data_IF_027256021144
#
_entry.id   IF_027256021144
#
_cell.length_a   1.000
_cell.length_b   1.000
_cell.length_c   1.000
_cell.angle_alpha   90.00
_cell.angle_beta   90.00
_cell.angle_gamma   90.00
#
_symmetry.space_group_name_H-M   'P 1'
#
loop_
_entity.id
_entity.type
_entity.pdbx_description
1 polymer ?
#
# COMPACT_ATOMS: atom_id res chain seq x y z
N UNK A 1 25.58 15.51 -5.80
CA UNK A 1 25.21 14.98 -4.63
C UNK A 1 23.71 14.56 -3.85
N UNK A 2 22.73 15.44 -4.63
CA UNK A 2 21.77 15.87 -5.06
C UNK A 2 20.56 14.29 -5.34
N UNK A 3 20.84 13.39 -5.99
CA UNK A 3 20.74 11.99 -6.49
C UNK A 3 20.68 11.27 -5.37
N UNK A 4 22.05 11.28 -5.04
CA UNK A 4 22.31 10.47 -3.99
C UNK A 4 21.42 10.73 -2.37
N UNK A 5 21.04 11.85 -1.99
CA UNK A 5 20.02 12.42 -1.39
C UNK A 5 18.66 12.07 -1.65
N UNK A 6 18.26 12.15 -2.57
CA UNK A 6 17.29 11.99 -3.11
C UNK A 6 16.76 10.05 -2.89
N UNK A 7 17.75 9.60 -2.98
CA UNK A 7 17.55 7.47 -3.19
C UNK A 7 17.77 7.50 -1.56
N UNK A 8 18.63 8.25 -0.76
CA UNK A 8 18.76 8.25 0.83
C UNK A 8 17.22 8.41 1.26
N UNK A 9 16.66 9.47 0.89
CA UNK A 9 15.45 9.87 1.25
C UNK A 9 13.89 8.71 1.17
N UNK A 10 14.17 8.26 -0.03
CA UNK A 10 13.52 7.21 -0.15
C UNK A 10 13.39 5.71 0.43
N UNK A 11 14.52 5.47 1.22
CA UNK A 11 15.02 4.09 1.72
C UNK A 11 13.94 4.10 3.08
N UNK A 12 13.08 3.06 2.99
CA UNK A 12 11.86 3.25 4.11
C UNK A 12 12.96 2.65 5.65
N UNK A 13 12.38 3.60 6.49
CA UNK A 13 13.16 3.61 7.59
C UNK A 13 11.75 2.76 8.72
N UNK A 14 11.95 2.24 9.42
CA UNK A 14 11.43 1.64 10.31
C UNK A 14 10.65 2.84 11.90
N UNK A 15 9.21 2.65 11.61
CA UNK A 15 8.80 3.97 12.63
C UNK A 15 8.29 3.89 13.71
N UNK A 16 8.56 4.58 14.86
CA UNK A 16 8.12 4.23 16.33
C UNK A 16 7.23 5.48 16.39
N UNK A 17 6.09 5.27 16.43
CA UNK A 17 4.88 6.43 16.40
C UNK A 17 4.65 6.98 18.57
N UNK A 18 5.79 5.58 19.00
CA UNK A 18 5.23 6.02 20.15
C UNK A 18 6.60 7.50 21.48
N UNK A 19 7.04 6.83 20.58
CA UNK A 19 8.34 7.69 21.43
C UNK A 19 8.86 8.85 20.46
N UNK A 20 8.50 9.09 19.03
CA UNK A 20 8.88 10.31 18.23
C UNK A 20 7.50 11.04 18.23
N UNK A 21 7.84 12.41 18.13
CA UNK A 21 7.08 13.91 17.80
C UNK A 21 7.12 14.19 16.53
N UNK A 22 6.19 14.58 15.59
CA UNK A 22 6.34 15.69 14.39
C UNK A 22 7.13 16.25 14.93
N UNK A 23 8.31 16.98 14.05
CA UNK A 23 9.31 18.32 14.28
C UNK A 23 8.24 19.56 14.67
N UNK A 24 7.38 19.91 13.77
CA UNK A 24 6.12 21.59 14.30
C UNK A 24 5.63 20.95 15.14
N UNK A 25 5.05 19.58 16.22
CA UNK A 25 4.67 19.51 17.22
C UNK A 25 5.47 19.55 18.03
N UNK A 26 6.76 19.60 18.39
CA UNK A 26 8.04 19.04 19.45
C UNK A 26 8.09 20.36 20.17
N UNK A 27 8.81 20.31 21.29
CA UNK A 27 9.07 21.14 22.39
C UNK A 27 10.25 21.59 21.78
N UNK A 28 10.89 21.48 21.35
CA UNK A 28 12.65 22.30 20.27
C UNK A 28 12.63 23.03 19.59
N UNK A 29 11.09 23.56 19.27
CA UNK A 29 10.67 24.09 18.26
C UNK A 29 10.88 24.06 16.57
N UNK A 30 11.14 22.84 16.47
CA UNK A 30 11.68 22.47 15.38
C UNK A 30 13.04 22.39 14.90
N UNK A 31 14.30 22.56 16.22
CA UNK A 31 15.48 22.33 16.00
C UNK A 31 15.86 20.93 15.68
N UNK A 32 15.48 20.47 15.70
CA UNK A 32 15.61 19.16 15.92
C UNK A 32 16.52 18.45 17.59
N UNK A 33 15.91 17.45 18.25
CA UNK A 33 15.75 16.79 19.31
C UNK A 33 15.96 15.07 19.50
N UNK A 34 16.22 14.39 20.32
CA UNK A 34 16.20 13.13 20.74
C UNK A 34 14.50 13.01 20.47
N UNK A 35 13.75 13.18 20.74
CA UNK A 35 12.29 13.34 20.53
C UNK A 35 11.68 13.13 18.88
N UNK A 36 12.58 14.03 18.58
CA UNK A 36 11.46 14.02 16.80
C UNK A 36 12.58 13.97 15.49
N UNK A 37 14.30 13.78 15.77
CA UNK A 37 14.67 13.50 14.76
C UNK A 37 15.46 12.38 15.62
N UNK A 38 16.04 11.43 14.57
CA UNK A 38 17.23 10.26 14.47
C UNK A 38 18.08 10.69 13.34
N UNK A 39 19.73 10.20 14.19
CA UNK A 39 20.85 10.78 13.32
C UNK A 39 20.84 9.12 12.68
N UNK A 40 21.08 9.00 10.85
CA UNK A 40 21.51 7.66 10.30
C UNK A 40 22.86 8.56 9.85
N UNK A 41 24.13 7.72 9.96
CA UNK A 41 25.75 7.88 9.19
C UNK A 41 26.12 6.81 8.40
N UNK A 42 26.58 7.37 7.53
CA UNK A 42 27.14 6.30 6.84
C UNK A 42 28.89 6.92 6.30
N UNK A 43 29.87 6.20 6.50
CA UNK A 43 31.63 6.51 6.62
C UNK A 43 32.13 5.26 5.98
N UNK A 44 32.20 5.10 4.74
CA UNK A 44 32.66 3.57 3.99
C UNK A 44 33.92 4.47 3.05
N UNK A 45 35.12 3.66 2.90
CA UNK A 45 35.94 3.94 2.21
C UNK A 45 36.42 2.52 1.38
N UNK A 46 36.54 2.73 -0.11
CA UNK A 46 36.68 1.04 -0.81
C UNK A 46 38.54 1.12 -1.27
N UNK A 47 38.77 0.29 -0.13
CA UNK A 47 40.57 0.27 0.05
C UNK A 47 40.61 -0.79 -0.64
N UNK A 48 39.48 -1.85 -1.85
CA UNK A 48 40.16 -2.61 -2.14
C UNK A 48 39.75 -2.81 -3.83
N UNK A 49 40.58 -3.51 -4.53
CA UNK A 49 40.55 -3.39 -6.10
C UNK A 49 39.79 -3.66 -6.98
N UNK A 50 38.11 -4.13 -5.84
CA UNK A 50 37.20 -4.94 -6.48
C UNK A 50 36.31 -3.82 -6.24
N UNK A 51 34.74 -3.37 -7.09
CA UNK A 51 33.68 -2.13 -7.10
C UNK A 51 32.75 -2.82 -6.03
N UNK A 52 32.80 -2.22 -4.96
CA UNK A 52 31.62 -2.77 -3.65
C UNK A 52 30.69 -1.65 -3.51
N UNK A 53 29.46 -2.10 -3.34
CA UNK A 53 28.42 -2.00 -3.07
C UNK A 53 27.45 -1.65 -1.64
N UNK A 54 27.43 -0.25 -1.73
CA UNK A 54 27.04 0.23 -0.50
C UNK A 54 25.24 0.38 -0.61
N UNK A 55 24.81 -0.39 0.99
CA UNK A 55 23.55 -0.50 0.63
C UNK A 55 22.66 0.01 2.35
N UNK A 56 21.40 0.00 2.20
CA UNK A 56 21.09 0.43 3.16
C UNK A 56 21.51 -0.53 4.39
N UNK A 57 22.30 -1.13 4.54
CA UNK A 57 22.18 -2.62 5.53
C UNK A 57 23.82 -1.82 5.92
N UNK A 58 24.39 -0.79 5.31
CA UNK A 58 25.39 -0.08 6.07
C UNK A 58 25.55 0.97 6.88
N UNK A 59 24.12 1.38 6.76
CA UNK A 59 23.87 2.78 7.59
C UNK A 59 23.99 2.54 9.18
N UNK A 60 24.73 3.21 9.80
CA UNK A 60 24.41 3.18 11.17
C UNK A 60 23.56 4.22 11.88
N UNK A 61 22.78 3.58 12.52
CA UNK A 61 21.86 4.89 13.26
C UNK A 61 22.11 5.02 14.80
N UNK A 62 22.05 6.17 15.39
CA UNK A 62 21.91 6.65 16.69
C UNK A 62 21.17 5.93 17.77
N UNK A 63 19.80 5.27 16.92
CA UNK A 63 18.68 4.70 17.71
C UNK A 63 18.36 3.35 17.33
N UNK A 64 19.11 1.72 18.16
CA UNK A 64 19.08 0.27 17.46
C UNK A 64 17.45 0.23 16.79
N UNK A 65 16.59 0.84 16.82
CA UNK A 65 14.79 0.57 16.59
C UNK A 65 14.64 1.24 15.32
N UNK A 66 15.41 2.40 14.91
CA UNK A 66 15.07 3.18 13.95
C UNK A 66 16.02 3.09 12.86
N UNK A 67 15.86 1.77 11.72
CA UNK A 67 17.02 1.13 10.89
C UNK A 67 15.88 1.04 9.53
N UNK A 68 16.56 1.32 8.53
CA UNK A 68 15.71 0.87 7.44
C UNK A 68 15.38 -0.74 7.49
N UNK A 69 14.00 -0.41 6.68
CA UNK A 69 13.29 -2.00 6.77
C UNK A 69 13.60 -3.10 6.20
N UNK A 70 14.65 -3.04 5.01
CA UNK A 70 15.28 -3.92 4.08
C UNK A 70 16.98 -3.36 4.01
N UNK A 71 17.57 -4.47 4.45
CA UNK A 71 19.32 -3.74 4.72
C UNK A 71 19.59 -4.15 3.14
N UNK A 72 18.53 -4.42 2.25
CA UNK A 72 19.52 -4.81 0.69
C UNK A 72 19.80 -3.67 -0.04
N UNK A 73 18.62 -2.55 0.14
CA UNK A 73 18.50 -1.72 -0.43
C UNK A 73 19.86 -1.00 -1.08
N UNK A 74 19.75 -0.83 -2.24
CA UNK A 74 21.37 -0.23 -3.16
C UNK A 74 21.17 0.81 -3.48
N UNK A 75 22.18 1.59 -2.24
CA UNK A 75 22.25 3.19 -2.29
C UNK A 75 23.25 3.56 -3.81
N UNK A 76 24.58 3.34 -3.37
CA UNK A 76 25.79 3.43 -4.37
C UNK A 76 26.53 2.47 -4.75
N UNK A 77 27.39 2.72 -6.18
CA UNK A 77 28.67 1.58 -5.87
C UNK A 77 29.97 2.30 -5.67
N UNK A 78 30.59 1.70 -4.66
CA UNK A 78 32.13 2.65 -5.00
C UNK A 78 33.11 1.98 -5.50
N UNK A 79 34.06 2.43 -6.74
CA UNK A 79 35.07 1.85 -7.07
C UNK A 79 36.14 1.57 -6.08
N UNK A 80 36.99 1.56 -6.38
CA UNK A 80 38.47 1.36 -5.90
C UNK A 80 39.01 2.92 -5.42
N UNK A 81 39.65 3.06 -4.37
CA UNK A 81 39.90 4.78 -3.73
C UNK A 81 38.30 6.12 -3.59
N UNK A 82 37.51 5.15 -4.00
CA UNK A 82 36.58 6.21 -3.85
C UNK A 82 35.88 6.00 -1.91
N UNK A 83 34.95 7.09 -1.31
CA UNK A 83 34.65 6.76 -0.25
C UNK A 83 32.64 7.40 -0.73
N UNK A 84 32.38 7.48 0.32
CA UNK A 84 30.97 7.67 0.90
C UNK A 84 30.95 8.43 2.34
N UNK A 85 31.29 9.42 2.44
CA UNK A 85 30.60 9.80 4.00
C UNK A 85 29.48 10.75 4.10
N UNK A 86 28.17 10.46 4.88
CA UNK A 86 27.38 11.35 4.99
C UNK A 86 26.75 11.15 6.53
N UNK A 87 25.63 12.57 6.71
CA UNK A 87 24.87 12.42 8.08
C UNK A 87 23.60 12.80 7.33
N UNK A 88 22.62 11.61 8.15
CA UNK A 88 21.45 12.41 7.39
C UNK A 88 20.52 12.49 8.94
N UNK A 89 19.79 13.15 8.68
CA UNK A 89 18.32 13.54 9.90
C UNK A 89 17.07 13.27 9.33
N UNK A 90 16.77 12.00 10.21
CA UNK A 90 15.03 11.09 9.94
C UNK A 90 14.45 11.51 10.61
N UNK A 91 13.12 12.35 9.84
CA UNK A 91 12.23 12.90 10.53
C UNK A 91 10.88 11.91 10.26
N UNK A 92 9.69 12.35 11.01
CA UNK A 92 8.31 11.80 11.09
C UNK A 92 7.77 13.22 10.14
N UNK A 93 7.26 12.58 9.26
CA UNK A 93 6.62 13.66 8.10
C UNK A 93 5.16 12.77 7.11
N UNK A 94 3.98 13.40 6.83
CA UNK A 94 2.95 12.98 6.01
C UNK A 94 3.25 12.95 4.65
N UNK A 95 2.22 11.94 4.14
CA UNK A 95 2.56 11.90 2.24
C UNK A 95 1.82 12.90 2.08
N UNK A 96 1.59 13.28 2.25
CA UNK A 96 0.67 14.78 2.04
C UNK A 96 1.94 15.77 1.40
N UNK A 97 2.93 15.80 2.26
CA UNK A 97 4.08 16.72 1.93
C UNK A 97 5.15 15.83 1.19
N UNK A 98 5.44 14.82 1.12
CA UNK A 98 6.32 14.49 -0.02
C UNK A 98 5.78 12.44 0.43
N UNK A 99 6.05 12.00 -0.98
CA UNK A 99 5.80 10.61 -1.02
C UNK A 99 6.63 9.63 -0.37
N UNK A 100 7.75 9.91 -0.05
CA UNK A 100 8.32 9.56 0.88
C UNK A 100 8.38 9.01 2.34
N UNK A 101 7.07 10.03 2.49
CA UNK A 101 6.27 9.88 4.10
C UNK A 101 5.31 8.81 4.00
N UNK A 102 5.02 8.36 2.39
CA UNK A 102 4.23 7.31 2.72
C UNK A 102 4.78 6.16 2.98
N UNK A 103 3.65 5.54 4.08
CA UNK A 103 3.45 4.10 5.30
C UNK A 103 3.24 2.66 3.99
N UNK A 104 2.97 2.92 3.07
CA UNK A 104 2.13 1.91 2.30
C UNK A 104 2.67 1.61 1.03
N UNK A 105 3.11 0.44 0.55
CA UNK A 105 3.64 0.66 -1.02
C UNK A 105 2.57 0.54 -1.74
N UNK A 106 1.24 -0.13 -1.77
CA UNK A 106 -0.36 0.17 -2.73
C UNK A 106 -1.43 0.39 -1.84
N UNK A 107 -2.35 0.83 -2.14
CA UNK A 107 -3.88 0.48 -1.87
C UNK A 107 -4.84 0.93 -2.77
N UNK A 108 -5.79 0.08 -2.97
CA UNK A 108 -6.18 -0.13 -3.79
C UNK A 108 -8.20 -0.55 -3.48
N UNK A 109 -8.87 -0.50 -3.82
CA UNK A 109 -10.34 -0.89 -3.74
C UNK A 109 -10.95 -1.63 -4.83
N UNK A 110 -11.61 -2.24 -4.81
CA UNK A 110 -12.89 -3.13 -5.99
C UNK A 110 -13.81 -3.07 -5.22
N UNK A 111 -15.13 -3.46 -5.92
CA UNK A 111 -16.28 -3.41 -5.45
C UNK A 111 -16.06 -5.09 -5.57
N UNK A 112 -17.25 -5.62 -4.62
CA UNK A 112 -17.68 -6.88 -4.65
C UNK A 112 -18.41 -7.45 -5.99
N UNK A 113 -17.82 -8.76 -6.63
CA UNK A 113 -18.27 -9.20 -7.67
C UNK A 113 -19.76 -9.90 -7.52
N UNK A 114 -20.81 -9.04 -8.03
CA UNK A 114 -22.23 -10.11 -8.12
C UNK A 114 -22.32 -10.56 -9.08
N UNK A 115 -22.12 -11.96 -9.40
CA UNK A 115 -22.37 -12.57 -10.50
C UNK A 115 -23.65 -13.70 -10.28
N UNK A 116 -24.44 -12.81 -11.37
CA UNK A 116 -25.91 -14.20 -10.99
C UNK A 116 -26.08 -15.44 -12.35
N UNK A 117 -26.30 -16.86 -12.28
CA UNK A 117 -26.70 -17.47 -13.36
C UNK A 117 -28.29 -18.05 -12.85
N UNK A 118 -28.76 -17.31 -14.50
CA UNK A 118 -30.40 -17.77 -14.52
C UNK A 118 -30.13 -18.98 -15.19
N UNK A 119 -30.48 -20.40 -14.21
CA UNK A 119 -30.66 -21.51 -14.57
C UNK A 119 -31.85 -21.80 -15.42
N UNK A 120 -32.93 -21.04 -15.65
CA UNK A 120 -33.53 -21.63 -16.71
C UNK A 120 -33.41 -20.95 -18.02
N UNK A 121 -32.53 -20.09 -18.39
CA UNK A 121 -31.83 -20.03 -18.95
C UNK A 121 -30.69 -21.04 -19.61
N UNK A 122 -29.94 -21.59 -18.80
CA UNK A 122 -28.52 -21.95 -18.98
C UNK A 122 -29.77 -23.70 -19.69
N UNK A 123 -30.79 -24.28 -19.49
CA UNK A 123 -31.82 -25.62 -19.54
C UNK A 123 -31.76 -25.15 -20.96
N UNK A 124 -31.74 -24.45 -21.99
CA UNK A 124 -32.01 -23.86 -23.21
C UNK A 124 -30.36 -24.36 -24.07
N UNK A 125 -29.25 -24.20 -23.41
CA UNK A 125 -27.93 -24.51 -23.97
C UNK A 125 -28.40 -26.28 -24.07
N UNK A 126 -27.54 -26.18 -25.32
CA UNK A 126 -27.65 -27.81 -25.75
C UNK A 126 -26.47 -28.56 -25.27
N UNK A 127 -25.49 -27.83 -25.08
CA UNK A 127 -23.79 -28.01 -24.46
C UNK A 127 -23.63 -27.69 -23.09
N UNK A 128 -22.33 -28.05 -22.68
CA UNK A 128 -21.74 -27.64 -21.24
C UNK A 128 -22.10 -25.96 -21.69
N UNK A 129 -21.71 -25.23 -20.93
CA UNK A 129 -21.33 -24.01 -20.62
C UNK A 129 -20.04 -23.40 -21.11
N UNK A 130 -19.97 -22.59 -22.25
CA UNK A 130 -19.16 -22.34 -23.38
C UNK A 130 -18.44 -20.86 -22.39
N UNK A 131 -19.58 -20.52 -21.93
CA UNK A 131 -19.12 -19.01 -21.06
C UNK A 131 -18.26 -19.27 -20.33
N UNK A 132 -18.54 -19.99 -19.37
CA UNK A 132 -17.18 -20.45 -18.42
C UNK A 132 -16.13 -20.67 -18.70
N UNK A 133 -15.06 -20.27 -19.50
CA UNK A 133 -13.93 -21.12 -20.57
C UNK A 133 -13.67 -20.10 -20.84
N UNK A 134 -13.97 -18.79 -20.97
CA UNK A 134 -14.24 -17.50 -21.32
C UNK A 134 -13.59 -16.73 -20.01
N UNK A 135 -13.56 -17.48 -18.83
CA UNK A 135 -13.12 -16.41 -17.78
C UNK A 135 -11.59 -17.21 -17.11
N UNK A 136 -10.58 -16.15 -17.34
CA UNK A 136 -9.28 -16.06 -17.72
C UNK A 136 -9.18 -16.80 -16.12
N UNK A 137 -9.98 -16.47 -15.09
CA UNK A 137 -9.79 -16.57 -13.73
C UNK A 137 -10.23 -17.69 -13.07
N UNK A 138 -10.49 -19.08 -13.74
CA UNK A 138 -11.18 -19.90 -14.11
C UNK A 138 -12.70 -20.04 -12.85
N UNK A 139 -13.06 -18.89 -12.69
CA UNK A 139 -14.26 -19.23 -11.77
C UNK A 139 -15.03 -19.95 -11.67
N UNK A 140 -15.85 -20.83 -12.24
CA UNK A 140 -16.93 -21.76 -12.51
C UNK A 140 -16.16 -23.27 -12.54
N UNK A 141 -16.94 -23.64 -11.93
CA UNK A 141 -17.19 -25.76 -11.75
C UNK A 141 -18.06 -26.01 -12.57
N UNK A 142 -17.79 -26.40 -13.96
CA UNK A 142 -18.70 -26.81 -15.01
C UNK A 142 -18.43 -28.52 -15.02
N UNK A 143 -19.67 -29.32 -15.05
CA UNK A 143 -19.66 -31.00 -15.33
C UNK A 143 -19.23 -31.37 -16.77
N UNK A 144 -19.09 -32.58 -16.99
CA UNK A 144 -18.03 -33.21 -18.58
C UNK A 144 -19.44 -33.34 -19.41
N UNK A 145 -20.31 -33.25 -18.80
CA UNK A 145 -22.13 -33.05 -19.75
C UNK A 145 -22.80 -31.73 -19.47
N UNK A 146 -24.69 -31.99 -20.24
CA UNK A 146 -24.89 -30.61 -20.09
C UNK A 146 -25.19 -30.33 -18.39
N UNK A 147 -24.37 -29.51 -17.82
CA UNK A 147 -24.42 -28.60 -16.26
C UNK A 147 -24.75 -27.50 -16.60
N UNK A 148 -25.16 -26.83 -15.61
CA UNK A 148 -25.03 -24.94 -15.24
C UNK A 148 -23.67 -24.91 -14.50
N UNK A 149 -23.36 -23.77 -15.04
CA UNK A 149 -21.71 -23.25 -14.30
C UNK A 149 -22.41 -23.03 -12.71
N UNK A 150 -21.21 -23.34 -11.90
CA UNK A 150 -21.86 -23.07 -10.29
C UNK A 150 -20.38 -22.30 -10.18
N UNK A 151 -20.39 -20.89 -9.50
CA UNK A 151 -19.18 -20.54 -8.98
C UNK A 151 -18.42 -21.13 -7.73
N UNK A 152 -17.22 -21.19 -7.75
CA UNK A 152 -15.96 -21.65 -6.96
C UNK A 152 -16.46 -20.38 -5.66
N UNK A 153 -16.54 -21.13 -4.53
CA UNK A 153 -16.74 -20.58 -3.00
C UNK A 153 -15.94 -19.19 -2.92
N UNK A 154 -14.50 -18.78 -3.31
CA UNK A 154 -13.90 -17.72 -3.24
C UNK A 154 -13.95 -17.45 -4.68
N UNK A 155 -14.72 -17.37 -5.60
CA UNK A 155 -14.90 -16.72 -7.10
C UNK A 155 -14.40 -15.10 -6.75
N UNK A 156 -14.89 -14.59 -5.68
CA UNK A 156 -14.41 -13.32 -5.21
C UNK A 156 -13.17 -12.45 -5.38
N UNK A 157 -12.68 -13.48 -4.53
CA UNK A 157 -11.01 -12.82 -4.94
C UNK A 157 -10.32 -12.86 -6.09
N UNK A 158 -10.33 -13.72 -7.15
CA UNK A 158 -9.42 -13.55 -8.16
C UNK A 158 -11.02 -13.13 -9.46
N UNK A 159 -12.19 -12.71 -8.98
CA UNK A 159 -12.54 -12.10 -10.61
C UNK A 159 -12.55 -10.21 -10.56
N UNK A 160 -12.28 -10.30 -11.71
CA UNK A 160 -11.89 -9.24 -12.29
C UNK A 160 -12.97 -8.27 -13.05
N UNK A 161 -14.07 -8.26 -12.69
CA UNK A 161 -15.44 -7.89 -13.43
C UNK A 161 -14.87 -7.56 -14.80
N UNK A 162 -14.52 -8.53 -15.56
CA UNK A 162 -13.76 -8.13 -16.94
C UNK A 162 -15.05 -8.88 -17.72
N UNK A 163 -16.36 -9.32 -17.36
CA UNK A 163 -17.68 -9.33 -18.34
C UNK A 163 -17.53 -10.01 -19.17
N UNK A 164 -16.37 -11.10 -19.60
CA UNK A 164 -16.32 -11.82 -20.55
C UNK A 164 -17.21 -13.28 -20.39
N UNK A 165 -17.81 -13.66 -19.29
CA UNK A 165 -18.60 -14.46 -19.08
C UNK A 165 -20.21 -14.24 -19.40
N UNK A 166 -20.29 -12.75 -19.42
CA UNK A 166 -21.47 -12.13 -19.50
C UNK A 166 -21.74 -11.74 -21.25
N UNK A 167 -20.64 -11.83 -21.76
CA UNK A 167 -20.86 -11.22 -23.22
C UNK A 167 -20.80 -12.79 -24.07
N UNK A 168 -19.87 -13.79 -23.43
CA UNK A 168 -19.96 -15.27 -24.68
C UNK A 168 -21.01 -15.91 -23.90
N UNK A 169 -21.85 -15.61 -23.37
CA UNK A 169 -23.21 -16.40 -22.80
C UNK A 169 -24.50 -16.27 -23.67
N UNK A 170 -24.69 -17.34 -24.62
CA UNK A 170 -25.40 -17.25 -26.06
C UNK A 170 -26.81 -16.87 -25.22
N UNK A 171 -27.16 -17.68 -24.31
CA UNK A 171 -28.61 -17.22 -24.07
C UNK A 171 -28.41 -16.24 -23.05
N UNK A 172 -27.71 -15.52 -22.66
CA UNK A 172 -27.86 -14.47 -21.75
C UNK A 172 -28.07 -14.72 -20.38
N UNK A 173 -27.86 -16.07 -20.05
CA UNK A 173 -28.43 -16.49 -18.40
C UNK A 173 -26.97 -15.85 -17.43
N UNK A 174 -25.93 -15.56 -17.63
CA UNK A 174 -25.15 -15.10 -16.92
C UNK A 174 -25.22 -13.44 -16.85
N UNK A 175 -25.63 -13.06 -15.51
CA UNK A 175 -25.20 -11.17 -15.26
C UNK A 175 -23.92 -10.80 -14.47
N UNK A 176 -22.63 -10.23 -14.41
CA UNK A 176 -22.08 -9.83 -14.15
C UNK A 176 -22.16 -8.00 -13.53
N UNK A 177 -22.42 -8.22 -12.22
CA UNK A 177 -22.38 -6.71 -11.85
C UNK A 177 -21.53 -6.54 -10.38
N UNK A 178 -21.78 -5.83 -9.74
CA UNK A 178 -21.14 -5.19 -8.80
C UNK A 178 -22.14 -5.06 -7.59
N UNK A 179 -21.57 -5.15 -6.13
CA UNK A 179 -22.10 -4.52 -5.19
C UNK A 179 -21.78 -3.32 -4.35
N UNK A 180 -22.47 -2.23 -4.55
CA UNK A 180 -22.21 -0.73 -4.07
C UNK A 180 -22.34 -0.25 -2.61
N UNK A 181 -22.39 -1.50 -1.71
CA UNK A 181 -21.77 -1.13 -0.43
C UNK A 181 -21.24 -2.31 0.14
N UNK A 182 -20.51 -3.29 -0.97
CA UNK A 182 -19.36 -4.32 -0.66
C UNK A 182 -18.27 -3.76 -1.43
N UNK A 183 -16.67 -3.62 -0.37
CA UNK A 183 -15.77 -3.42 -0.98
C UNK A 183 -14.68 -4.35 -0.81
N UNK A 184 -13.69 -4.84 -1.65
CA UNK A 184 -12.84 -5.50 -1.31
C UNK A 184 -11.22 -4.81 -1.30
N UNK A 185 -10.79 -4.45 -0.15
CA UNK A 185 -9.49 -3.90 -0.17
C UNK A 185 -8.21 -4.82 -0.29
N UNK A 186 -7.34 -4.00 -1.16
CA UNK A 186 -6.05 -4.52 -1.25
C UNK A 186 -4.97 -3.29 -0.86
N UNK A 187 -4.07 -4.05 0.77
CA UNK A 187 -3.63 -2.40 0.96
C UNK A 187 -2.18 -3.55 1.18
N UNK A 188 -0.92 -2.61 0.75
CA UNK A 188 0.51 -2.98 0.39
C UNK A 188 1.36 -2.35 1.59
N UNK A 189 1.74 -2.96 2.61
CA UNK A 189 2.58 -2.22 3.63
C UNK A 189 3.70 -2.18 2.97
N UNK A 190 4.48 -1.07 2.95
CA UNK A 190 6.12 -1.07 3.44
C UNK A 190 7.34 -1.30 4.05
N UNK A 191 6.60 -2.26 5.35
CA UNK A 191 7.09 -2.67 6.55
C UNK A 191 7.50 -1.54 7.33
N UNK A 192 7.76 -0.31 7.22
CA UNK A 192 7.83 0.61 8.01
C UNK A 192 6.67 0.68 9.63
N UNK A 193 5.43 0.32 9.56
CA UNK A 193 5.02 0.56 10.58
C UNK A 193 3.90 -0.82 10.34
N UNK A 194 3.71 -1.58 11.88
CA UNK A 194 3.47 -2.96 12.02
C UNK A 194 1.83 -2.58 11.50
N UNK A 195 1.63 -3.72 10.14
CA UNK A 195 -0.35 -3.57 9.79
C UNK A 195 -1.16 -3.35 10.65
N UNK A 196 -1.07 -3.54 11.36
CA UNK A 196 -2.53 -3.10 12.56
C UNK A 196 -2.28 -2.05 13.46
N UNK A 197 -1.08 -1.14 13.83
CA UNK A 197 -0.82 -0.06 13.84
C UNK A 197 -1.19 1.07 12.50
N UNK A 198 -0.90 0.79 11.48
CA UNK A 198 -1.04 1.60 10.15
C UNK A 198 -2.55 1.42 10.26
N UNK A 199 -3.54 0.45 10.19
CA UNK A 199 -5.02 0.59 9.81
C UNK A 199 -5.34 1.21 11.43
N UNK A 200 -5.16 1.00 12.74
CA UNK A 200 -5.20 1.72 13.66
C UNK A 200 -5.37 3.22 13.46
N UNK A 201 -4.03 3.93 12.94
CA UNK A 201 -3.40 5.01 13.38
C UNK A 201 -4.32 5.96 12.06
N UNK A 202 -4.62 5.04 10.67
CA UNK A 202 -5.59 5.70 9.84
C UNK A 202 -7.01 5.84 10.28
N UNK A 203 -7.41 5.35 10.54
CA UNK A 203 -9.14 5.29 11.50
C UNK A 203 -8.86 6.44 12.88
N UNK A 204 -7.82 6.76 13.71
CA UNK A 204 -8.00 8.06 14.74
C UNK A 204 -7.79 9.51 14.09
N UNK A 205 -6.94 9.13 12.96
CA UNK A 205 -6.59 10.50 12.39
C UNK A 205 -8.04 10.73 11.51
N UNK A 206 -8.57 10.13 10.60
CA UNK A 206 -9.96 9.94 10.13
C UNK A 206 -10.94 10.65 11.14
N UNK A 207 -11.11 10.19 12.37
CA UNK A 207 -11.87 10.29 13.61
C UNK A 207 -11.41 11.78 14.12
N UNK A 208 -10.46 12.12 14.38
CA UNK A 208 -9.75 13.44 14.54
C UNK A 208 -9.93 14.36 13.37
N UNK A 209 -10.15 14.37 12.25
CA UNK A 209 -10.41 15.10 11.40
C UNK A 209 -12.48 15.55 11.39
N UNK A 210 -13.02 14.56 11.65
CA UNK A 210 -14.52 14.68 11.97
C UNK A 210 -14.48 15.83 12.99
N UNK A 211 -13.65 14.85 14.13
CA UNK A 211 -14.45 16.18 15.45
C UNK A 211 -13.96 17.09 14.96
N UNK A 212 -12.84 17.71 14.88
CA UNK A 212 -11.93 19.23 14.12
C UNK A 212 -13.32 19.54 13.36
N UNK A 213 -13.64 18.60 11.98
CA UNK A 213 -14.74 19.60 11.34
C UNK A 213 -15.99 19.69 12.15
N UNK A 214 -16.90 18.94 13.50
CA UNK A 214 -17.69 19.27 13.84
C UNK A 214 -17.43 20.52 14.60
N UNK A 215 -16.01 20.74 15.47
CA UNK A 215 -15.99 21.75 16.37
C UNK A 215 -16.15 23.23 15.04
N UNK A 216 -15.77 22.85 14.29
CA UNK A 216 -15.60 24.51 13.27
C UNK A 216 -16.75 24.82 13.38
N UNK A 217 -17.77 23.93 12.55
CA UNK A 217 -19.26 23.79 12.74
C UNK A 217 -19.67 24.64 13.84
N UNK A 218 -19.58 24.46 14.90
CA UNK A 218 -20.37 24.95 15.98
C UNK A 218 -19.76 26.59 16.29
N UNK A 219 -18.34 26.89 15.76
CA UNK A 219 -17.96 27.73 15.90
C UNK A 219 -18.52 28.91 14.83
N UNK A 220 -18.90 28.42 13.26
CA UNK A 220 -19.49 29.01 12.80
C UNK A 220 -21.08 29.54 13.00
N UNK A 221 -20.74 31.02 13.23
CA UNK A 221 -22.05 32.16 13.38
C UNK A 221 -23.09 32.20 12.10
N UNK A 222 -24.01 31.28 12.03
CA UNK A 222 -24.22 31.63 10.58
C UNK A 222 -25.38 32.60 11.02
N UNK A 223 -24.76 33.97 10.24
CA UNK A 223 -25.67 35.12 9.76
C UNK A 223 -26.72 34.48 9.12
N UNK A 224 -27.69 34.35 8.64
CA UNK A 224 -29.06 34.37 7.67
C UNK A 224 -29.38 35.45 7.26
N UNK A 225 -29.17 36.17 5.94
CA UNK A 225 -29.54 37.29 5.27
C UNK A 225 -30.36 36.64 5.21
#
# INVERSE_FOLDING_TARGET
DEILAHRLAMIPIVTDLKHYNFQQECSCGGAGCSLCSVTLTCDIKNDTDETILVTSGDLISNDPIIVPVSPNIPIVKLEHDSSLTFEAFTVLGRAKDHAKFQSVANIGYRFYPKIEIDERKCEKCTQKCIASDYCSKKLFEVGTEKSNPKLIPDFWKNCDLCEACFHECPEGAIKVEWDDNKFIFSIESDGVLPFGTLLKKSWEIFKEKIDDFKEQLKNLEIEIE
#
